data_IF_024592707400
#
_entry.id   IF_024592707400
#
_cell.length_a   1.000
_cell.length_b   1.000
_cell.length_c   1.000
_cell.angle_alpha   90.00
_cell.angle_beta   90.00
_cell.angle_gamma   90.00
#
_symmetry.space_group_name_H-M   'P 1'
#
loop_
_entity.id
_entity.type
_entity.pdbx_description
1 polymer ?
#
# COMPACT_ATOMS: atom_id res chain seq x y z
N UNK A 1 -6.80 15.59 -12.74
CA UNK A 1 -5.87 16.10 -12.24
C UNK A 1 -5.33 15.22 -10.93
N UNK A 2 -4.65 14.81 -10.93
CA UNK A 2 -4.27 13.38 -10.01
C UNK A 2 -3.57 14.34 -8.80
N UNK A 3 -4.77 13.95 -7.62
CA UNK A 3 -4.07 14.41 -6.63
C UNK A 3 -4.00 13.02 -5.56
N UNK A 4 -2.52 12.86 -4.50
CA UNK A 4 -2.31 11.88 -3.67
C UNK A 4 -2.05 12.62 -2.84
N UNK A 5 -2.47 13.13 -1.61
CA UNK A 5 -1.78 13.72 -0.47
C UNK A 5 -1.89 12.84 1.10
N UNK A 6 -0.31 12.67 1.72
CA UNK A 6 -0.89 12.14 2.89
C UNK A 6 -0.65 13.42 3.41
N UNK A 7 -1.81 13.39 4.98
CA UNK A 7 -2.28 14.35 5.67
C UNK A 7 -2.50 13.57 7.53
N UNK A 8 -1.69 13.91 8.05
CA UNK A 8 -2.34 13.51 9.42
C UNK A 8 -2.15 11.90 9.19
N UNK A 9 -1.75 10.66 8.89
CA UNK A 9 -1.34 9.38 8.71
C UNK A 9 -2.92 8.63 7.78
N UNK A 10 -3.29 10.04 7.67
CA UNK A 10 -5.03 9.37 6.26
C UNK A 10 -3.90 9.87 4.73
N UNK A 11 -4.97 8.90 4.04
CA UNK A 11 -4.20 8.94 2.67
C UNK A 11 -5.57 9.39 2.23
N UNK A 12 -5.50 10.72 1.14
CA UNK A 12 -6.40 11.29 0.38
C UNK A 12 -6.11 10.86 -0.77
N UNK A 13 -7.23 9.53 -2.22
CA UNK A 13 -6.10 9.61 -3.25
C UNK A 13 -8.23 10.13 -3.88
N UNK A 14 -7.90 10.69 -5.09
CA UNK A 14 -9.43 10.57 -6.02
C UNK A 14 -8.96 10.38 -7.45
N UNK A 15 -9.25 9.55 -7.76
CA UNK A 15 -9.03 9.13 -9.20
C UNK A 15 -9.79 8.39 -9.60
N UNK A 16 -9.77 7.21 -10.91
CA UNK A 16 -11.18 6.55 -11.45
C UNK A 16 -10.58 4.84 -11.07
N UNK A 17 -10.15 5.06 -9.54
CA UNK A 17 -10.25 3.65 -9.17
C UNK A 17 -10.69 2.07 -9.29
N UNK A 18 -9.71 1.40 -9.97
CA UNK A 18 -10.42 0.02 -10.41
C UNK A 18 -10.99 -0.80 -9.32
N UNK A 19 -9.70 -0.45 -8.08
CA UNK A 19 -9.64 -1.88 -6.84
C UNK A 19 -8.33 -1.23 -5.74
N UNK A 20 -8.73 -1.33 -5.06
CA UNK A 20 -7.97 -1.63 -3.70
C UNK A 20 -7.94 -2.99 -2.93
N UNK A 21 -7.06 -3.50 -3.10
CA UNK A 21 -5.86 -4.78 -3.21
C UNK A 21 -5.23 -4.73 -1.46
N UNK A 22 -5.86 -5.72 -0.51
CA UNK A 22 -5.23 -5.93 0.52
C UNK A 22 -4.17 -6.53 0.41
N UNK A 23 -3.09 -6.41 0.87
CA UNK A 23 -1.78 -7.81 0.58
C UNK A 23 -0.81 -7.54 1.29
N UNK A 24 0.15 -8.20 1.74
CA UNK A 24 1.54 -8.44 2.42
C UNK A 24 2.37 -8.78 1.64
N UNK A 25 3.39 -7.09 2.09
CA UNK A 25 4.58 -7.37 1.58
C UNK A 25 5.46 -8.29 1.88
N UNK A 26 6.39 -9.11 0.56
CA UNK A 26 7.18 -10.22 0.98
C UNK A 26 8.14 -10.00 0.05
N UNK A 27 9.19 -10.71 0.61
CA UNK A 27 10.46 -10.71 0.22
C UNK A 27 10.93 -11.14 -1.29
N UNK A 28 11.62 -10.69 -2.12
CA UNK A 28 12.33 -11.05 -3.56
C UNK A 28 13.47 -10.77 -3.45
N UNK A 29 14.49 -11.99 -3.24
CA UNK A 29 16.12 -11.39 -3.47
C UNK A 29 16.03 -10.27 -2.53
N UNK A 30 16.78 -9.67 -2.26
CA UNK A 30 17.13 -7.75 -2.35
C UNK A 30 16.19 -6.97 -1.90
N UNK A 31 15.28 -7.43 -2.46
CA UNK A 31 13.80 -6.26 -2.68
C UNK A 31 12.48 -7.07 -2.21
N UNK A 32 11.24 -6.31 -2.70
CA UNK A 32 10.45 -6.24 -1.81
C UNK A 32 8.82 -6.56 -3.11
N UNK A 33 8.10 -7.19 -2.72
CA UNK A 33 7.06 -7.34 -3.40
C UNK A 33 5.74 -7.27 -3.16
N UNK A 34 4.41 -6.67 -3.42
CA UNK A 34 2.91 -7.48 -3.34
C UNK A 34 2.34 -7.97 -4.89
N UNK A 35 1.71 -8.94 -4.18
CA UNK A 35 1.29 -9.80 -5.53
C UNK A 35 -0.26 -9.11 -5.59
N UNK A 36 -0.60 -9.03 -6.83
CA UNK A 36 -1.88 -8.71 -7.48
C UNK A 36 -2.32 -9.74 -8.89
N UNK A 37 -3.70 -9.54 -9.08
CA UNK A 37 -3.73 -10.68 -10.26
C UNK A 37 -3.44 -10.03 -11.52
N UNK A 38 -3.46 -11.34 -12.22
CA UNK A 38 -2.73 -10.78 -13.72
C UNK A 38 -3.63 -10.01 -14.63
N UNK A 39 -4.97 -9.68 -14.31
CA UNK A 39 -5.61 -8.86 -15.11
C UNK A 39 -5.01 -7.26 -15.01
N UNK A 40 -4.23 -7.35 -13.89
CA UNK A 40 -3.87 -5.70 -13.50
C UNK A 40 -2.30 -5.87 -14.15
N UNK A 41 -1.84 -6.45 -15.36
CA UNK A 41 -0.48 -6.12 -15.68
C UNK A 41 -0.58 -5.11 -16.62
N UNK A 42 0.38 -4.21 -16.83
CA UNK A 42 0.43 -2.94 -17.62
C UNK A 42 -0.46 -2.06 -17.53
N UNK A 43 -1.10 -1.85 -16.13
CA UNK A 43 -1.82 -0.76 -15.48
C UNK A 43 -0.86 0.23 -14.67
N UNK A 44 -1.03 1.52 -14.70
CA UNK A 44 -0.69 1.79 -13.29
C UNK A 44 -0.90 1.42 -11.95
N UNK A 45 -0.64 1.51 -11.14
CA UNK A 45 -0.73 1.49 -9.58
C UNK A 45 -0.01 2.17 -8.62
N UNK A 46 -0.44 2.36 -7.15
CA UNK A 46 0.01 2.65 -6.07
C UNK A 46 0.22 1.79 -5.30
N UNK A 47 1.07 1.71 -4.40
CA UNK A 47 1.17 0.89 -3.18
C UNK A 47 1.51 1.66 -1.97
N UNK A 48 0.39 1.38 -1.02
CA UNK A 48 0.08 2.16 0.23
C UNK A 48 0.83 1.40 1.12
N UNK A 49 1.91 1.60 1.96
CA UNK A 49 2.16 0.49 2.89
C UNK A 49 1.20 1.32 4.65
N UNK A 50 0.88 0.47 4.89
CA UNK A 50 0.01 0.73 6.68
C UNK A 50 1.40 0.31 7.60
N UNK A 51 1.62 0.90 8.47
CA UNK A 51 2.14 0.82 9.83
C UNK A 51 1.93 -0.50 10.75
N UNK A 52 3.01 -1.42 10.09
CA UNK A 52 2.36 -2.78 11.39
C UNK A 52 2.27 -2.26 13.17
N UNK A 53 1.24 -2.75 13.50
CA UNK A 53 1.02 -2.91 14.89
C UNK A 53 1.92 -3.21 15.77
N UNK A 54 2.81 -2.69 16.01
CA UNK A 54 4.08 -2.96 16.71
C UNK A 54 3.36 -2.85 18.27
N UNK A 55 2.57 -3.91 19.07
CA UNK A 55 2.71 -3.62 20.03
C UNK A 55 3.92 -3.42 20.67
N UNK A 56 3.87 -2.03 21.34
CA UNK A 56 4.59 -1.15 21.74
C UNK A 56 4.43 -1.84 23.42
N UNK A 57 5.66 -2.67 23.63
CA UNK A 57 5.58 -3.54 25.05
C UNK A 57 5.39 -2.33 26.10
N UNK A 58 4.52 -1.69 26.58
CA UNK A 58 4.41 -0.75 28.00
C UNK A 58 5.48 -1.51 28.99
N UNK A 59 6.95 -1.15 29.21
CA UNK A 59 7.57 -1.33 30.00
C UNK A 59 7.15 -0.17 30.78
N UNK A 60 6.68 -0.43 31.97
CA UNK A 60 6.28 -0.02 32.85
C UNK A 60 7.42 -0.39 34.00
#
# INVERSE_FOLDING_TARGET
>A
MTKMNILSNKVHLEEEIEAIIDGEVKKIGNGAMVIASKKYIGKKAYIIIRKSLSRRTAKV
#
